data_IF_578618755314
#
_entry.id   IF_578618755314
#
_cell.length_a   1.000
_cell.length_b   1.000
_cell.length_c   1.000
_cell.angle_alpha   90.00
_cell.angle_beta   90.00
_cell.angle_gamma   90.00
#
_symmetry.space_group_name_H-M   'P 1'
#
loop_
_entity.id
_entity.type
_entity.pdbx_description
1 polymer ?
#
# COMPACT_ATOMS: atom_id res chain seq x y z
N UNK A 1 -13.54 -5.66 -28.74
CA UNK A 1 -12.34 -7.07 -27.65
C UNK A 1 -12.63 -6.59 -26.50
N UNK A 2 -13.35 -6.59 -25.45
CA UNK A 2 -13.80 -7.65 -24.56
C UNK A 2 -14.24 -8.94 -24.78
N UNK A 3 -14.92 -9.04 -25.72
CA UNK A 3 -15.78 -10.68 -25.48
C UNK A 3 -14.82 -11.85 -26.39
N UNK A 4 -13.66 -11.57 -26.51
CA UNK A 4 -12.48 -12.69 -26.52
C UNK A 4 -11.65 -13.23 -25.65
N UNK A 5 -11.52 -12.12 -24.30
CA UNK A 5 -10.85 -12.68 -23.12
C UNK A 5 -11.35 -12.61 -22.21
N UNK A 6 -12.93 -11.78 -21.75
CA UNK A 6 -13.90 -11.47 -20.40
C UNK A 6 -15.18 -11.23 -21.10
N UNK A 7 -15.38 -12.53 -21.35
CA UNK A 7 -17.50 -12.50 -21.43
C UNK A 7 -17.84 -12.35 -19.88
N UNK A 8 -17.39 -12.48 -18.96
CA UNK A 8 -18.03 -12.51 -18.10
C UNK A 8 -17.30 -11.94 -16.62
N UNK A 9 -15.72 -11.41 -16.36
CA UNK A 9 -14.89 -11.67 -14.84
C UNK A 9 -14.25 -10.03 -15.41
N UNK A 10 -13.95 -9.46 -14.61
CA UNK A 10 -13.03 -8.61 -14.14
C UNK A 10 -11.81 -8.94 -14.66
N UNK A 11 -10.67 -7.96 -14.93
CA UNK A 11 -9.39 -8.15 -15.76
C UNK A 11 -8.65 -8.75 -14.17
N UNK A 12 -9.26 -8.70 -12.92
CA UNK A 12 -8.51 -9.36 -11.78
C UNK A 12 -8.68 -10.79 -11.74
N UNK A 13 -9.57 -11.11 -12.27
CA UNK A 13 -10.22 -12.72 -12.27
C UNK A 13 -9.73 -13.70 -13.02
N UNK A 14 -8.73 -13.13 -14.63
CA UNK A 14 -8.40 -13.36 -15.84
C UNK A 14 -7.79 -14.84 -15.27
N UNK A 15 -8.38 -16.48 -15.63
CA UNK A 15 -7.54 -17.27 -15.65
C UNK A 15 -6.50 -17.75 -16.63
N UNK A 16 -5.83 -17.99 -16.47
CA UNK A 16 -4.76 -18.26 -17.28
C UNK A 16 -5.33 -19.47 -18.46
N UNK A 17 -5.83 -19.35 -20.06
CA UNK A 17 -6.34 -20.28 -20.77
C UNK A 17 -5.01 -20.94 -21.45
N UNK A 18 -5.19 -22.17 -22.09
CA UNK A 18 -4.07 -22.51 -22.52
C UNK A 18 -3.06 -21.79 -24.07
N UNK A 19 -4.61 -21.49 -24.66
CA UNK A 19 -4.72 -20.57 -25.80
C UNK A 19 -4.04 -19.21 -26.23
N UNK A 20 -3.67 -18.74 -24.49
CA UNK A 20 -3.23 -17.68 -24.74
C UNK A 20 -2.43 -16.86 -25.24
N UNK A 21 -2.45 -15.71 -26.25
CA UNK A 21 -1.05 -15.29 -27.17
C UNK A 21 -0.15 -14.61 -26.19
N UNK A 22 1.13 -14.42 -26.73
CA UNK A 22 2.40 -14.36 -25.64
C UNK A 22 2.42 -12.96 -24.90
N UNK A 23 1.65 -11.72 -25.56
CA UNK A 23 1.00 -10.61 -25.03
C UNK A 23 0.34 -10.84 -24.22
N UNK A 24 -0.74 -11.47 -24.15
CA UNK A 24 -1.55 -11.71 -22.97
C UNK A 24 -1.26 -12.24 -21.94
N UNK A 25 0.36 -13.84 -21.96
CA UNK A 25 0.66 -14.45 -20.77
C UNK A 25 1.51 -13.05 -20.16
N UNK A 26 2.03 -11.93 -20.86
CA UNK A 26 2.88 -10.95 -20.51
C UNK A 26 2.05 -10.07 -19.84
N UNK A 27 1.01 -9.54 -20.03
CA UNK A 27 -0.11 -8.96 -19.72
C UNK A 27 -0.27 -9.40 -17.63
N UNK A 28 -0.90 -10.70 -17.79
CA UNK A 28 -1.33 -11.91 -16.83
C UNK A 28 0.25 -11.54 -16.01
N UNK A 29 1.14 -11.79 -16.13
CA UNK A 29 2.30 -12.11 -15.79
C UNK A 29 2.96 -10.51 -15.14
N UNK A 30 2.34 -9.38 -15.67
CA UNK A 30 2.18 -8.09 -14.70
C UNK A 30 1.29 -7.95 -14.03
N UNK A 31 0.43 -8.83 -13.50
CA UNK A 31 -1.22 -8.87 -13.05
C UNK A 31 -0.46 -8.99 -11.51
N UNK A 32 0.51 -9.66 -11.36
CA UNK A 32 1.36 -10.22 -10.14
C UNK A 32 2.60 -9.22 -9.25
N UNK A 33 2.70 -8.39 -10.96
CA UNK A 33 3.52 -7.40 -9.80
C UNK A 33 2.84 -6.11 -10.13
N UNK A 34 1.12 -6.09 -10.59
CA UNK A 34 0.76 -5.03 -9.90
C UNK A 34 0.17 -5.09 -8.39
N UNK A 35 -0.31 -6.63 -8.05
CA UNK A 35 -0.67 -6.87 -6.94
C UNK A 35 0.12 -6.79 -5.81
N UNK A 36 1.68 -6.82 -6.30
CA UNK A 36 3.05 -6.29 -5.14
C UNK A 36 3.28 -5.16 -5.19
N UNK A 37 2.88 -4.16 -6.10
CA UNK A 37 3.48 -3.35 -6.15
C UNK A 37 3.00 -1.86 -5.53
N UNK A 38 1.88 -1.54 -4.71
CA UNK A 38 1.46 -0.66 -4.18
C UNK A 38 1.66 -0.81 -2.63
N UNK A 39 2.58 0.77 -2.36
CA UNK A 39 2.25 1.36 -0.35
C UNK A 39 1.79 2.34 -0.60
N UNK A 40 1.25 2.38 0.78
CA UNK A 40 0.96 3.83 1.06
C UNK A 40 1.79 4.34 1.66
N UNK A 41 1.88 5.88 1.89
CA UNK A 41 2.01 6.97 2.01
C UNK A 41 1.50 7.46 3.21
N UNK A 42 1.63 7.39 4.64
CA UNK A 42 0.83 8.24 5.46
C UNK A 42 1.02 9.17 5.91
N UNK A 43 -0.47 9.95 5.60
CA UNK A 43 -0.72 11.31 6.10
C UNK A 43 -1.14 11.26 7.19
N UNK A 44 -2.65 11.00 7.53
CA UNK A 44 -3.58 11.27 8.92
C UNK A 44 -3.51 9.67 9.31
N UNK A 45 -3.43 8.80 8.45
CA UNK A 45 -3.40 7.36 8.92
C UNK A 45 -4.53 6.75 9.30
N UNK A 46 -5.72 7.31 8.99
CA UNK A 46 -7.40 6.77 9.00
C UNK A 46 -7.62 6.13 7.95
N UNK A 47 -6.84 6.04 6.96
CA UNK A 47 -7.09 5.20 6.09
C UNK A 47 -6.92 4.04 5.22
N UNK A 48 -5.58 3.77 6.73
CA UNK A 48 -4.78 2.71 6.39
C UNK A 48 -5.20 1.85 7.60
N UNK A 49 -5.08 0.23 7.41
CA UNK A 49 -4.81 -0.23 8.55
C UNK A 49 -3.83 -1.15 8.62
N UNK A 50 -3.22 -1.27 10.32
CA UNK A 50 -1.94 -1.21 10.30
C UNK A 50 -1.80 -3.15 10.05
N UNK A 51 -2.33 -4.04 9.89
CA UNK A 51 -2.26 -5.19 9.85
C UNK A 51 -2.75 -5.78 8.08
N UNK A 52 -3.59 -5.01 7.57
CA UNK A 52 -3.93 -5.57 6.10
C UNK A 52 -3.79 -4.39 5.58
N UNK A 53 -3.23 -3.59 5.03
CA UNK A 53 -2.43 -2.45 3.91
C UNK A 53 -1.17 -2.11 3.91
N UNK A 54 -0.39 -2.56 2.61
CA UNK A 54 1.13 -2.30 2.55
C UNK A 54 1.22 -0.82 3.10
N UNK A 55 2.07 -0.74 4.65
CA UNK A 55 2.27 1.15 4.68
C UNK A 55 4.19 1.04 5.02
N UNK A 56 4.43 0.15 5.53
CA UNK A 56 5.85 -0.21 5.83
C UNK A 56 6.81 -0.11 5.05
N UNK A 57 7.84 0.56 4.64
CA UNK A 57 8.97 0.35 3.81
C UNK A 57 9.37 -0.59 3.79
N UNK A 58 9.27 -2.17 3.90
CA UNK A 58 9.79 -3.25 3.86
C UNK A 58 10.10 -3.86 2.29
N UNK A 59 11.38 -4.52 1.95
CA UNK A 59 11.23 -5.41 0.95
C UNK A 59 10.24 -6.14 0.67
N UNK A 60 9.15 -6.43 -0.59
CA UNK A 60 8.28 -7.50 -0.63
C UNK A 60 6.96 -7.40 0.00
N UNK A 61 6.82 -7.28 0.99
CA UNK A 61 5.56 -7.23 1.61
C UNK A 61 4.54 -5.75 1.96
N UNK A 62 5.71 -4.90 2.05
CA UNK A 62 5.35 -3.55 2.81
C UNK A 62 4.57 -3.38 4.09
N UNK A 63 4.25 -4.99 4.89
CA UNK A 63 3.63 -5.50 6.09
C UNK A 63 4.58 -5.67 7.10
N UNK A 64 3.46 -5.41 8.58
CA UNK A 64 4.59 -5.98 9.58
C UNK A 64 4.70 -7.21 9.26
N UNK A 65 6.22 -7.78 9.80
CA UNK A 65 6.45 -9.30 9.67
C UNK A 65 5.77 -10.06 10.69
N UNK A 66 5.29 -9.38 11.94
CA UNK A 66 4.51 -10.53 12.76
C UNK A 66 3.25 -9.60 13.19
N UNK A 67 2.16 -9.76 12.77
CA UNK A 67 1.04 -9.19 13.65
C UNK A 67 1.35 -8.56 15.36
N UNK A 68 1.45 -7.14 14.95
CA UNK A 68 1.17 -7.27 16.38
C UNK A 68 -0.07 -7.74 17.49
N UNK A 69 0.54 -7.92 18.72
CA UNK A 69 -0.40 -9.09 19.45
C UNK A 69 -0.96 -8.26 19.85
N UNK A 70 -1.55 -6.70 20.11
CA UNK A 70 -2.17 -6.00 20.90
C UNK A 70 -3.04 -5.34 19.85
N UNK A 71 -2.92 -5.67 18.83
CA UNK A 71 -3.99 -4.84 18.14
C UNK A 71 -4.44 -5.40 16.88
N UNK A 72 -6.07 -5.37 16.99
CA UNK A 72 -6.63 -5.74 15.89
C UNK A 72 -6.71 -5.44 14.56
N UNK A 73 -7.51 -6.43 14.06
CA UNK A 73 -7.44 -6.64 12.46
C UNK A 73 -7.88 -5.53 11.85
N UNK A 74 -8.54 -4.27 12.51
CA UNK A 74 -9.03 -3.02 12.25
C UNK A 74 -8.71 -1.88 12.76
N UNK A 75 -7.80 -2.09 13.30
CA UNK A 75 -6.86 -1.09 13.77
C UNK A 75 -6.08 0.01 12.66
N UNK A 76 -6.42 1.36 13.03
CA UNK A 76 -6.00 2.26 11.70
C UNK A 76 -4.69 2.67 12.33
N UNK A 77 -3.82 3.00 11.52
CA UNK A 77 -2.46 3.45 11.13
C UNK A 77 -2.38 5.22 12.32
N UNK A 78 -3.91 5.98 12.31
CA UNK A 78 -3.70 6.53 13.19
C UNK A 78 -3.92 6.71 14.35
N UNK A 79 -3.62 5.52 15.44
CA UNK A 79 -4.03 4.71 16.18
C UNK A 79 -2.36 5.05 16.66
N UNK A 80 -1.48 4.84 15.98
CA UNK A 80 -0.30 4.89 16.29
C UNK A 80 0.75 5.95 16.22
N UNK A 81 -0.50 7.43 15.71
CA UNK A 81 0.13 8.79 15.33
C UNK A 81 -0.22 9.20 17.02
N UNK A 82 0.68 10.19 17.87
CA UNK A 82 0.63 11.48 18.50
C UNK A 82 -0.07 12.74 17.69
N UNK A 83 -1.50 12.50 18.24
CA UNK A 83 -1.62 13.82 17.53
C UNK A 83 -0.99 15.22 17.74
N UNK A 84 -0.88 15.38 19.01
CA UNK A 84 -0.48 16.47 19.84
C UNK A 84 1.00 16.95 19.40
N UNK A 85 1.52 15.83 19.47
CA UNK A 85 3.68 15.87 18.61
C UNK A 85 3.24 15.84 16.87
N UNK A 86 2.34 15.18 16.54
CA UNK A 86 2.42 15.18 15.15
C UNK A 86 3.01 14.33 14.48
N UNK A 87 3.76 13.71 15.12
CA UNK A 87 4.42 12.27 14.85
C UNK A 87 4.15 10.88 15.46
N UNK A 88 5.11 9.78 15.09
CA UNK A 88 4.95 8.23 16.12
C UNK A 88 4.57 8.27 17.41
N UNK A 89 3.85 7.56 17.72
CA UNK A 89 3.52 7.05 19.32
C UNK A 89 4.71 6.51 19.37
N UNK A 90 6.23 6.27 19.70
CA UNK A 90 6.95 5.91 20.21
C UNK A 90 6.82 4.72 21.28
N UNK A 91 5.88 4.99 21.88
CA UNK A 91 6.07 4.03 23.34
C UNK A 91 4.80 2.60 22.67
N UNK A 92 3.74 2.92 21.98
CA UNK A 92 2.51 2.11 21.54
C UNK A 92 3.73 1.09 20.39
N UNK A 93 4.41 1.81 19.79
CA UNK A 93 5.37 1.29 18.41
C UNK A 93 5.76 0.04 19.35
N UNK A 94 6.52 0.16 20.08
CA UNK A 94 8.04 -0.54 20.88
C UNK A 94 6.72 -1.65 21.36
N UNK A 95 5.88 -1.38 21.75
CA UNK A 95 4.99 -2.27 22.48
C UNK A 95 4.54 -3.32 21.35
N UNK A 96 3.78 -2.78 20.27
CA UNK A 96 3.15 -3.41 19.60
C UNK A 96 3.81 -4.37 18.78
N UNK A 97 5.07 -3.95 18.21
CA UNK A 97 5.85 -4.57 16.97
C UNK A 97 7.28 -5.00 17.45
N UNK A 98 8.02 -5.28 16.62
CA UNK A 98 9.20 -6.15 16.81
C UNK A 98 10.24 -5.01 16.53
N UNK A 99 11.44 -5.30 16.60
CA UNK A 99 12.23 -4.11 16.81
C UNK A 99 12.50 -3.57 15.38
N UNK A 100 12.81 -4.74 14.54
CA UNK A 100 12.84 -4.46 12.96
C UNK A 100 12.10 -3.47 12.47
N UNK A 101 10.57 -3.89 12.91
CA UNK A 101 9.71 -3.41 12.08
C UNK A 101 8.68 -1.98 12.69
N UNK A 102 9.44 -1.41 14.36
CA UNK A 102 9.42 -0.25 15.22
C UNK A 102 10.82 0.96 14.30
N UNK A 103 11.96 0.16 14.15
CA UNK A 103 12.80 1.32 13.42
C UNK A 103 12.45 1.79 12.26
N UNK A 104 11.87 0.66 11.38
CA UNK A 104 11.01 1.32 9.94
C UNK A 104 9.74 2.25 10.20
N UNK A 105 9.11 1.88 11.30
CA UNK A 105 7.85 2.79 11.45
C UNK A 105 8.26 3.65 11.72
N UNK A 106 9.17 4.06 12.81
CA UNK A 106 9.90 5.11 13.30
C UNK A 106 10.86 6.35 12.24
N UNK A 107 11.25 5.33 11.35
CA UNK A 107 12.02 6.27 10.04
C UNK A 107 11.12 6.81 9.03
N UNK A 108 9.84 6.71 9.20
CA UNK A 108 8.29 7.01 8.53
C UNK A 108 8.26 8.15 8.77
N UNK A 109 8.41 9.42 7.66
CA UNK A 109 8.11 10.86 8.48
C UNK A 109 6.75 11.15 8.07
N UNK A 110 5.77 12.08 9.26
CA UNK A 110 4.73 12.31 8.78
C UNK A 110 4.86 13.96 8.76
N UNK A 111 4.15 14.11 7.70
CA UNK A 111 4.09 15.63 7.47
C UNK A 111 2.83 16.11 8.02
N UNK A 112 3.47 17.08 9.02
CA UNK A 112 2.34 17.79 9.75
C UNK A 112 1.17 18.50 9.24
N UNK A 113 0.77 18.49 7.93
CA UNK A 113 0.12 19.00 7.47
C UNK A 113 -0.98 17.91 6.80
N UNK A 114 -2.32 18.25 6.74
CA UNK A 114 -3.55 17.44 6.72
C UNK A 114 -3.74 16.93 5.24
N UNK A 115 -2.46 15.94 5.45
CA UNK A 115 -2.57 15.09 3.72
C UNK A 115 -3.34 14.03 4.12
N UNK A 116 -4.36 13.48 3.30
CA UNK A 116 -4.60 12.13 3.19
C UNK A 116 -3.62 10.85 2.72
N UNK A 117 -4.35 10.07 3.03
CA UNK A 117 -3.47 8.86 2.93
C UNK A 117 -3.37 8.89 1.43
N UNK A 118 -1.97 8.59 0.65
CA UNK A 118 -1.99 8.09 -0.59
C UNK A 118 -1.51 6.88 -0.97
N UNK A 119 -2.30 6.21 -1.86
CA UNK A 119 -1.73 5.21 -2.60
C UNK A 119 -0.80 5.48 -3.71
N UNK A 120 0.87 5.15 -3.47
CA UNK A 120 1.63 4.78 -4.05
C UNK A 120 2.63 3.63 -4.94
N UNK A 121 2.72 3.38 -6.07
CA UNK A 121 3.34 2.49 -6.79
C UNK A 121 4.87 2.95 -6.82
N UNK A 122 5.34 1.47 -6.00
CA UNK A 122 6.75 1.30 -5.66
C UNK A 122 7.60 0.93 -7.08
N UNK A 123 7.00 -0.01 -7.68
CA UNK A 123 7.39 -0.64 -8.95
C UNK A 123 7.36 -0.21 -10.27
N UNK A 124 7.57 1.50 -10.18
CA UNK A 124 7.87 2.17 -11.54
C UNK A 124 8.91 2.12 -12.38
N UNK A 125 9.42 1.05 -13.75
CA UNK A 125 10.47 1.21 -14.15
C UNK A 125 11.00 2.44 -14.72
N UNK A 126 10.55 3.40 -14.59
CA UNK A 126 10.70 4.88 -15.24
C UNK A 126 11.10 6.02 -14.36
N UNK A 127 10.81 5.78 -13.11
CA UNK A 127 11.54 6.62 -11.74
C UNK A 127 10.59 8.17 -12.23
N UNK A 128 9.65 8.70 -13.04
CA UNK A 128 9.32 10.11 -13.26
C UNK A 128 8.06 10.27 -12.52
N UNK A 129 8.10 10.91 -11.89
CA UNK A 129 6.59 11.35 -11.00
C UNK A 129 6.50 12.86 -11.90
N UNK A 130 4.99 12.49 -12.64
CA UNK A 130 4.36 13.68 -13.14
C UNK A 130 3.14 13.53 -12.16
N UNK A 131 2.91 14.03 -11.67
CA UNK A 131 1.85 13.97 -10.34
C UNK A 131 0.57 15.00 -11.27
N UNK A 132 -0.14 14.75 -12.19
CA UNK A 132 -1.62 15.32 -13.03
C UNK A 132 -1.78 15.08 -12.05
N UNK A 133 -2.19 16.31 -10.64
CA UNK A 133 -3.27 16.40 -10.20
C UNK A 133 -4.25 17.30 -10.81
N UNK A 134 -5.27 16.41 -11.62
CA UNK A 134 -6.41 17.21 -12.22
C UNK A 134 -7.34 17.89 -11.24
N UNK A 135 -6.94 19.08 -11.07
CA UNK A 135 -7.75 19.94 -10.30
C UNK A 135 -8.06 21.33 -11.04
N UNK A 136 -9.01 21.91 -11.27
CA UNK A 136 -9.88 22.79 -11.68
C UNK A 136 -10.85 22.53 -12.45
N UNK A 137 -12.52 22.22 -12.56
CA UNK A 137 -13.13 23.28 -12.49
C UNK A 137 -13.62 23.90 -13.54
N UNK A 138 -15.23 23.55 -13.67
CA UNK A 138 -16.16 23.95 -14.33
C UNK A 138 -15.84 24.86 -15.14
#
# INVERSE_FOLDING_TARGET
>A
MKAKYFSHSSFLEAHFESNSSFSWCRILSAQDLIKVGFRWRIGSGSSVRVCRDPWIPKPHSFQPLIRPRQLDSSTMVASLIDIDQGDWDRAIIKECFCPEDSELILAILIVRSNHQDIRLWYYSPTGLYTIEVCTTLI
#
